data_IF_732618266372
#
_entry.id   IF_732618266372
#
_cell.length_a   1.000
_cell.length_b   1.000
_cell.length_c   1.000
_cell.angle_alpha   90.00
_cell.angle_beta   90.00
_cell.angle_gamma   90.00
#
_symmetry.space_group_name_H-M   'P 1'
#
loop_
_entity.id
_entity.type
_entity.pdbx_description
1 polymer ?
#
# COMPACT_ATOMS: atom_id res chain seq x y z
N UNK A 1 -16.68 10.88 1.51
CA UNK A 1 -18.08 11.93 1.19
C UNK A 1 -17.48 12.07 -0.54
N UNK A 2 -18.53 11.91 -1.27
CA UNK A 2 -18.90 11.80 -2.97
C UNK A 2 -19.69 12.93 -2.94
N UNK A 3 -19.64 14.02 -3.31
CA UNK A 3 -20.82 15.19 -3.61
C UNK A 3 -20.83 15.81 -4.73
N UNK A 4 -21.64 14.61 -5.83
CA UNK A 4 -21.48 14.68 -7.27
C UNK A 4 -22.86 15.41 -7.29
N UNK A 5 -22.90 16.56 -6.61
CA UNK A 5 -24.28 17.90 -6.99
C UNK A 5 -23.80 19.01 -6.04
N UNK A 6 -22.35 19.25 -6.68
CA UNK A 6 -21.75 20.79 -5.62
C UNK A 6 -21.47 21.70 -6.63
N UNK A 7 -21.22 22.51 -6.27
CA UNK A 7 -21.00 23.93 -7.14
C UNK A 7 -20.11 23.72 -8.26
N UNK A 8 -18.75 22.97 -7.11
CA UNK A 8 -17.38 22.84 -7.67
C UNK A 8 -17.66 21.65 -8.70
N UNK A 9 -18.03 20.50 -8.77
CA UNK A 9 -18.86 19.85 -9.93
C UNK A 9 -19.57 20.47 -11.31
N UNK A 10 -20.31 21.99 -11.27
CA UNK A 10 -20.72 22.16 -11.85
C UNK A 10 -19.76 23.19 -12.70
N UNK A 11 -18.93 23.68 -11.94
CA UNK A 11 -17.43 24.87 -12.52
C UNK A 11 -16.90 23.81 -13.52
N UNK A 12 -16.75 22.25 -12.79
CA UNK A 12 -15.83 21.60 -13.73
C UNK A 12 -16.74 21.01 -14.94
N UNK A 13 -18.08 21.08 -15.05
CA UNK A 13 -19.00 20.26 -16.42
C UNK A 13 -18.93 21.74 -17.15
N UNK A 14 -18.85 22.92 -16.44
CA UNK A 14 -18.80 24.10 -17.46
C UNK A 14 -17.53 24.33 -18.29
N UNK A 15 -16.75 24.05 -17.76
CA UNK A 15 -15.38 23.90 -18.63
C UNK A 15 -15.22 22.69 -19.09
N UNK A 16 -16.21 21.42 -18.93
CA UNK A 16 -15.79 20.60 -20.07
C UNK A 16 -15.19 19.43 -19.90
N UNK A 17 -14.41 19.71 -18.26
CA UNK A 17 -13.11 18.91 -17.47
C UNK A 17 -13.77 17.88 -16.78
N UNK A 18 -13.74 16.46 -16.97
CA UNK A 18 -14.00 14.93 -16.49
C UNK A 18 -13.66 15.34 -14.75
N UNK A 19 -14.86 15.11 -13.74
CA UNK A 19 -13.78 15.38 -12.53
C UNK A 19 -13.13 13.81 -12.19
N UNK A 20 -13.54 12.69 -13.12
CA UNK A 20 -12.84 10.89 -12.61
C UNK A 20 -11.43 11.50 -13.32
N UNK A 21 -11.02 11.80 -14.47
CA UNK A 21 -9.96 11.86 -15.07
C UNK A 21 -9.21 12.70 -14.28
N UNK A 22 -9.80 14.19 -13.88
CA UNK A 22 -8.71 14.71 -13.27
C UNK A 22 -8.59 13.84 -11.37
N UNK A 23 -9.24 13.53 -11.25
CA UNK A 23 -9.01 12.81 -9.78
C UNK A 23 -8.00 11.89 -10.35
N UNK A 24 -8.19 10.91 -11.01
CA UNK A 24 -6.81 9.89 -11.46
C UNK A 24 -5.70 10.33 -11.43
N UNK A 25 -5.60 11.68 -12.42
CA UNK A 25 -4.31 12.31 -12.65
C UNK A 25 -3.72 13.16 -11.32
N UNK A 26 -4.71 13.46 -10.32
CA UNK A 26 -4.10 13.71 -9.49
C UNK A 26 -3.58 12.68 -8.41
N UNK A 27 -4.14 11.50 -8.33
CA UNK A 27 -3.97 10.78 -7.59
C UNK A 27 -2.61 10.26 -7.98
N UNK A 28 -2.47 10.01 -9.78
CA UNK A 28 -0.96 9.55 -10.10
C UNK A 28 -0.05 10.42 -9.18
N UNK A 29 0.18 12.00 -9.99
CA UNK A 29 1.21 12.80 -9.25
C UNK A 29 1.51 12.97 -7.78
N UNK A 30 0.14 12.69 -7.08
CA UNK A 30 0.22 12.37 -5.64
C UNK A 30 1.40 11.29 -5.09
N UNK A 31 0.55 9.98 -5.63
CA UNK A 31 1.38 8.74 -5.59
C UNK A 31 2.69 8.45 -5.91
N UNK A 32 3.32 9.64 -6.81
CA UNK A 32 4.78 9.16 -6.97
C UNK A 32 5.28 8.63 -7.98
N UNK A 33 6.22 8.62 -8.85
CA UNK A 33 6.81 7.54 -10.23
C UNK A 33 7.32 6.03 -9.33
N UNK A 34 6.73 5.45 -8.08
CA UNK A 34 6.37 4.54 -7.79
C UNK A 34 5.88 3.76 -6.81
N UNK A 35 4.70 4.26 -6.85
CA UNK A 35 3.21 3.46 -5.85
C UNK A 35 2.01 3.42 -7.22
N UNK A 36 2.36 2.10 -7.81
CA UNK A 36 1.62 1.38 -8.28
C UNK A 36 0.66 0.83 -7.66
N UNK A 37 -0.34 1.40 -6.98
CA UNK A 37 -1.57 0.66 -7.00
C UNK A 37 -1.78 -0.65 -6.32
N UNK A 38 -1.34 -0.77 -5.45
CA UNK A 38 -1.38 -1.88 -4.24
C UNK A 38 -3.29 -0.99 -3.80
N UNK A 39 -4.12 -1.20 -4.72
CA UNK A 39 -5.64 -1.09 -4.24
C UNK A 39 -6.59 -1.24 -5.59
N UNK A 40 -6.95 -2.47 -5.04
CA UNK A 40 -8.45 -2.59 -6.24
C UNK A 40 -8.56 -3.69 -7.39
N UNK A 41 -8.19 -4.84 -7.12
CA UNK A 41 -8.84 -5.52 -8.36
C UNK A 41 -8.14 -6.45 -9.83
N UNK A 42 -7.87 -7.63 -9.57
CA UNK A 42 -7.57 -8.48 -10.57
C UNK A 42 -6.41 -8.44 -11.24
N UNK A 43 -5.84 -9.60 -11.59
CA UNK A 43 -5.13 -10.17 -12.44
C UNK A 43 -3.77 -9.61 -13.50
N UNK A 44 -2.42 -9.88 -12.95
CA UNK A 44 -1.11 -9.45 -13.44
C UNK A 44 -0.19 -9.98 -12.98
N UNK A 45 -0.01 -11.16 -13.74
CA UNK A 45 1.26 -12.36 -14.11
C UNK A 45 2.42 -10.71 -13.95
N UNK A 46 3.66 -11.12 -13.64
CA UNK A 46 4.88 -10.97 -14.13
C UNK A 46 5.71 -10.58 -13.13
N UNK A 47 6.11 -11.52 -12.53
CA UNK A 47 8.01 -11.92 -12.53
C UNK A 47 8.76 -11.01 -11.94
N UNK A 48 9.04 -11.29 -11.02
CA UNK A 48 10.97 -11.52 -10.93
C UNK A 48 11.45 -11.56 -9.34
N UNK A 49 11.94 -13.26 -9.53
CA UNK A 49 12.89 -13.52 -8.62
C UNK A 49 12.82 -14.09 -6.69
N UNK A 50 12.65 -15.11 -7.24
CA UNK A 50 12.44 -16.26 -6.00
C UNK A 50 12.65 -16.25 -5.20
N UNK A 51 11.93 -16.70 -3.87
CA UNK A 51 12.49 -17.47 -3.12
C UNK A 51 11.34 -18.85 -2.41
N UNK A 52 11.56 -19.83 -2.62
CA UNK A 52 10.42 -20.57 -2.15
C UNK A 52 9.65 -20.53 -0.44
N UNK A 53 8.52 -20.80 -0.06
CA UNK A 53 8.20 -21.36 0.86
C UNK A 53 7.05 -20.66 1.32
N UNK A 54 6.27 -21.94 1.62
CA UNK A 54 4.53 -21.40 2.26
C UNK A 54 3.90 -20.83 1.88
N UNK A 55 2.69 -21.96 0.94
CA UNK A 55 1.50 -21.36 1.03
C UNK A 55 0.23 -21.24 1.61
N UNK A 56 -0.61 -20.64 1.34
CA UNK A 56 -2.00 -21.32 2.02
C UNK A 56 -2.69 -20.08 3.14
N UNK A 57 -1.50 -19.60 3.94
CA UNK A 57 -2.42 -19.14 5.05
C UNK A 57 -2.35 -17.50 5.09
N UNK A 58 -1.70 -16.60 4.08
CA UNK A 58 -1.43 -15.17 3.99
C UNK A 58 -2.59 -14.39 4.06
N UNK A 59 -4.23 -14.17 3.40
CA UNK A 59 -4.77 -13.37 3.16
C UNK A 59 -5.74 -13.42 4.31
N UNK A 60 -5.95 -14.32 5.14
CA UNK A 60 -6.23 -14.06 6.97
C UNK A 60 -5.39 -13.31 7.82
N UNK A 61 -3.97 -14.30 7.47
CA UNK A 61 -2.95 -13.79 8.65
C UNK A 61 -2.63 -12.65 7.83
N UNK A 62 -2.69 -11.75 7.26
CA UNK A 62 -2.36 -10.63 6.59
C UNK A 62 -3.35 -9.51 6.89
N UNK A 63 -4.72 -10.19 7.46
CA UNK A 63 -5.66 -9.06 8.05
C UNK A 63 -5.99 -8.94 9.42
N UNK A 64 -4.94 -9.96 10.14
CA UNK A 64 -5.19 -10.14 11.58
C UNK A 64 -3.76 -9.89 12.02
N UNK A 65 -2.68 -10.53 11.47
CA UNK A 65 -1.30 -9.76 11.81
C UNK A 65 -0.11 -9.21 10.99
N UNK A 66 0.82 -8.98 11.61
CA UNK A 66 1.94 -7.59 11.13
C UNK A 66 2.64 -8.92 11.08
N UNK A 67 3.30 -9.01 9.67
CA UNK A 67 4.37 -10.03 9.29
C UNK A 67 5.75 -8.69 9.69
N UNK A 68 6.17 -9.02 10.88
CA UNK A 68 7.69 -8.23 11.52
C UNK A 68 8.82 -8.55 10.21
N UNK A 69 9.09 -9.86 10.17
CA UNK A 69 10.53 -10.17 9.42
C UNK A 69 10.01 -9.88 7.82
N UNK A 70 9.02 -9.64 6.95
CA UNK A 70 9.05 -9.07 6.39
C UNK A 70 9.10 -7.23 6.08
N UNK A 71 8.79 -6.73 7.02
CA UNK A 71 9.03 -5.30 7.50
C UNK A 71 9.92 -4.78 7.81
N UNK A 72 10.82 -6.07 8.05
CA UNK A 72 12.83 -6.18 8.38
C UNK A 72 13.53 -6.05 6.93
N UNK A 73 12.89 -6.97 6.04
CA UNK A 73 13.36 -7.01 4.82
C UNK A 73 13.17 -5.84 4.07
N UNK A 74 12.02 -5.13 4.11
CA UNK A 74 11.65 -3.70 3.60
C UNK A 74 12.48 -2.96 4.11
N UNK A 75 12.96 -2.97 5.40
CA UNK A 75 13.81 -1.17 5.98
C UNK A 75 12.83 -0.56 6.68
N UNK A 76 11.38 -1.09 6.89
CA UNK A 76 10.53 -0.59 7.84
C UNK A 76 10.25 -0.86 9.33
N UNK A 77 11.35 -0.87 9.96
CA UNK A 77 11.38 -1.28 11.77
C UNK A 77 12.41 -0.14 11.40
N UNK A 78 11.49 0.42 12.95
CA UNK A 78 12.17 1.28 13.37
C UNK A 78 13.56 0.73 14.44
N UNK A 79 14.80 1.26 14.27
CA UNK A 79 15.83 0.34 15.98
C UNK A 79 15.04 0.47 17.26
N UNK A 80 15.23 -0.70 17.66
CA UNK A 80 15.22 -1.07 18.85
C UNK A 80 16.38 -0.48 20.08
N UNK A 81 16.16 0.62 20.57
CA UNK A 81 17.11 0.89 21.31
C UNK A 81 16.95 0.61 22.85
N UNK A 82 18.25 0.29 23.38
CA UNK A 82 18.25 -0.13 24.46
C UNK A 82 17.45 -1.13 25.57
N UNK A 83 17.33 -2.38 23.96
CA UNK A 83 16.43 -3.79 24.57
C UNK A 83 17.65 -4.95 24.05
N UNK A 84 18.82 -4.92 24.02
CA UNK A 84 19.69 -5.76 24.05
C UNK A 84 20.09 -7.10 24.43
N UNK A 85 19.85 -7.02 26.22
CA UNK A 85 19.69 -8.14 27.24
C UNK A 85 18.51 -9.02 27.01
N UNK A 86 17.09 -8.15 27.00
CA UNK A 86 15.95 -8.91 26.29
C UNK A 86 16.11 -9.62 25.13
N UNK A 87 16.81 -9.33 24.12
CA UNK A 87 16.73 -9.72 22.78
C UNK A 87 17.64 -10.88 22.79
N UNK A 88 18.58 -10.80 23.77
CA UNK A 88 19.79 -11.94 23.66
C UNK A 88 18.94 -12.92 24.53
N UNK A 89 18.12 -12.79 25.59
CA UNK A 89 17.37 -13.74 26.26
C UNK A 89 16.54 -14.36 25.33
N UNK A 90 15.59 -13.91 24.28
CA UNK A 90 14.64 -14.49 23.72
C UNK A 90 15.28 -14.91 22.42
N UNK A 91 16.61 -14.91 21.93
CA UNK A 91 17.05 -15.85 20.93
C UNK A 91 18.08 -17.15 22.04
N UNK A 92 18.32 -17.20 23.09
CA UNK A 92 18.93 -17.93 23.73
C UNK A 92 17.36 -19.56 23.24
#
# INVERSE_FOLDING_TARGET
>A
VRENEGVAARILLDFDADAEKIRNEIIRMLSGPGRQQRGSGGSGEATSSGKSGKGGSSKLLDQFGRNLTKLAADGKLDPVVGRQQEIERVMQ
#
